data_IF_962979259153
#
_entry.id   IF_962979259153
#
_cell.length_a   1.000
_cell.length_b   1.000
_cell.length_c   1.000
_cell.angle_alpha   90.00
_cell.angle_beta   90.00
_cell.angle_gamma   90.00
#
_symmetry.space_group_name_H-M   'P 1'
#
loop_
_entity.id
_entity.type
_entity.pdbx_description
1 polymer ?
#
# COMPACT_ATOMS: atom_id res chain seq x y z
N UNK A 1 -8.02 13.86 7.43
CA UNK A 1 -9.59 13.59 8.19
C UNK A 1 -9.00 13.67 9.58
N UNK A 2 -9.73 14.18 10.66
CA UNK A 2 -9.64 13.53 12.24
C UNK A 2 -10.89 13.09 12.83
N UNK A 3 -11.27 11.45 13.48
CA UNK A 3 -11.66 11.24 13.73
C UNK A 3 -11.76 11.19 15.26
N UNK A 4 -12.98 11.94 15.81
CA UNK A 4 -13.22 12.11 17.30
C UNK A 4 -14.68 11.95 18.03
N UNK A 5 -14.96 10.72 18.79
CA UNK A 5 -15.88 10.79 19.81
C UNK A 5 -16.34 11.92 20.38
N UNK A 6 -17.86 11.65 20.98
CA UNK A 6 -18.36 13.09 21.65
C UNK A 6 -18.08 13.37 22.83
N UNK A 7 -17.41 11.96 23.47
CA UNK A 7 -16.93 12.25 24.71
C UNK A 7 -15.76 12.20 24.96
N UNK A 8 -15.11 12.77 23.51
CA UNK A 8 -13.62 13.66 23.78
C UNK A 8 -13.40 14.77 23.79
N UNK A 9 -12.55 15.35 23.94
CA UNK A 9 -12.31 16.79 23.39
C UNK A 9 -10.78 16.86 23.34
N UNK A 10 -10.42 17.83 22.46
CA UNK A 10 -8.81 18.24 22.34
C UNK A 10 -8.64 19.41 23.23
N UNK A 11 -7.48 18.25 24.52
CA UNK A 11 -7.21 19.28 25.34
C UNK A 11 -5.62 19.93 25.30
N UNK A 12 -4.85 19.78 23.95
CA UNK A 12 -4.02 20.53 23.68
C UNK A 12 -4.53 21.26 21.77
N UNK A 13 -4.45 22.40 22.07
CA UNK A 13 -4.53 23.11 20.47
C UNK A 13 -3.58 22.76 19.61
N UNK A 14 -2.45 22.47 20.30
CA UNK A 14 -1.15 22.34 19.09
C UNK A 14 -1.17 20.26 18.10
N UNK A 15 -2.17 19.61 19.35
CA UNK A 15 -2.05 18.76 18.36
C UNK A 15 -2.27 17.78 16.92
N UNK A 16 -3.08 19.00 16.48
CA UNK A 16 -3.19 19.39 14.83
C UNK A 16 -2.20 19.13 14.32
N UNK A 17 -1.36 20.30 14.87
CA UNK A 17 0.66 20.78 14.55
C UNK A 17 1.45 19.55 14.53
N UNK A 18 0.77 18.89 15.69
CA UNK A 18 2.02 17.88 15.82
C UNK A 18 1.50 17.07 15.14
N UNK A 19 0.43 16.29 14.45
CA UNK A 19 0.37 15.33 13.45
C UNK A 19 0.75 15.72 12.46
N UNK A 20 0.88 17.22 11.96
CA UNK A 20 1.19 17.54 10.59
C UNK A 20 2.67 17.34 10.78
N UNK A 21 3.04 17.39 11.66
CA UNK A 21 4.57 17.18 11.89
C UNK A 21 5.37 16.08 10.82
N UNK A 22 3.80 14.70 11.58
CA UNK A 22 4.76 13.50 11.09
C UNK A 22 4.02 13.08 9.49
N UNK A 23 2.77 13.50 9.27
CA UNK A 23 2.03 13.45 8.01
C UNK A 23 2.91 14.51 6.76
N UNK A 24 3.80 15.62 7.24
CA UNK A 24 4.28 16.45 6.01
C UNK A 24 6.35 16.17 5.94
N UNK A 25 6.16 15.02 6.58
CA UNK A 25 7.76 14.62 6.57
C UNK A 25 7.90 13.97 5.36
N UNK A 26 8.80 14.57 4.76
CA UNK A 26 9.18 14.06 3.34
C UNK A 26 9.60 12.80 3.20
N UNK A 27 10.26 12.18 3.99
CA UNK A 27 10.86 10.59 4.34
C UNK A 27 9.36 9.39 4.48
N UNK A 28 8.79 10.26 5.75
CA UNK A 28 7.71 9.03 6.35
C UNK A 28 6.02 9.29 6.19
N UNK A 29 5.89 10.82 5.26
CA UNK A 29 4.24 11.00 5.87
C UNK A 29 3.88 10.45 4.70
N UNK A 30 4.43 10.28 3.05
CA UNK A 30 3.99 9.44 2.33
C UNK A 30 3.08 8.33 2.74
N UNK A 31 3.87 7.88 3.88
CA UNK A 31 3.51 6.16 4.04
C UNK A 31 3.17 6.03 5.14
N UNK A 32 2.73 7.19 5.84
CA UNK A 32 2.18 6.63 6.80
C UNK A 32 0.23 6.88 6.55
N UNK A 33 -0.42 6.04 7.17
CA UNK A 33 -1.53 5.78 6.88
C UNK A 33 -2.72 7.06 8.18
N UNK A 34 -2.05 6.82 9.09
CA UNK A 34 -2.77 7.28 10.33
C UNK A 34 -1.57 7.91 11.42
N UNK A 35 -2.30 9.19 12.19
CA UNK A 35 -1.48 9.01 13.63
C UNK A 35 -1.98 8.88 14.60
N UNK A 36 -2.08 8.22 15.59
CA UNK A 36 -2.99 7.87 16.97
C UNK A 36 -2.66 8.71 18.08
N UNK A 37 -3.36 9.21 18.58
CA UNK A 37 -2.93 9.93 19.68
C UNK A 37 -3.56 9.01 20.77
N UNK A 38 -2.95 9.10 22.20
CA UNK A 38 -3.15 8.15 23.36
C UNK A 38 -4.28 9.10 24.05
N UNK A 39 -5.12 8.25 24.03
CA UNK A 39 -6.57 8.43 24.99
C UNK A 39 -6.31 8.95 26.14
N UNK A 40 -7.16 9.70 27.26
CA UNK A 40 -6.70 9.95 28.36
C UNK A 40 -7.93 10.71 29.07
N UNK A 41 -8.57 10.14 29.99
CA UNK A 41 -9.72 9.93 30.49
C UNK A 41 -9.57 10.53 31.86
N UNK A 42 -10.53 11.73 32.35
CA UNK A 42 -10.65 12.65 33.76
C UNK A 42 -11.51 12.34 34.93
N UNK A 43 -11.80 12.73 35.53
CA UNK A 43 -12.11 12.31 36.73
C UNK A 43 -12.14 11.11 37.52
N UNK A 44 -10.43 10.27 37.45
CA UNK A 44 -10.07 9.09 37.32
C UNK A 44 -9.78 9.31 39.29
N UNK A 45 -10.23 8.21 39.90
CA UNK A 45 -9.88 8.00 41.10
C UNK A 45 -8.54 7.60 41.96
N UNK A 46 -8.23 8.34 42.78
CA UNK A 46 -7.05 8.73 43.40
C UNK A 46 -5.88 6.85 43.35
N UNK A 47 -7.02 6.13 43.73
CA UNK A 47 -6.41 4.70 44.22
C UNK A 47 -6.73 3.74 42.63
N UNK A 48 -7.49 4.66 41.48
CA UNK A 48 -7.56 3.72 40.11
C UNK A 48 -7.69 2.01 40.16
N UNK A 49 -8.73 2.25 41.57
CA UNK A 49 -9.03 0.61 41.25
C UNK A 49 -9.84 -0.18 40.22
N UNK A 50 -10.05 0.52 39.57
CA UNK A 50 -10.60 0.01 38.04
C UNK A 50 -10.02 -0.54 37.23
N UNK A 51 -8.33 0.67 36.75
CA UNK A 51 -7.25 0.83 36.37
C UNK A 51 -7.82 1.60 34.88
N UNK A 52 -8.89 2.32 35.01
CA UNK A 52 -9.13 3.26 34.36
C UNK A 52 -8.47 4.37 33.18
N UNK A 53 -7.34 4.35 33.61
CA UNK A 53 -6.22 5.25 33.01
C UNK A 53 -6.04 4.27 31.94
N UNK A 54 -5.40 3.28 31.48
CA UNK A 54 -5.12 2.20 30.70
C UNK A 54 -3.59 2.51 30.42
N UNK A 55 -2.92 3.16 31.46
CA UNK A 55 -1.64 3.22 31.17
C UNK A 55 -0.62 2.68 30.29
N UNK A 56 -0.57 0.99 30.79
CA UNK A 56 -0.04 0.51 30.19
C UNK A 56 -0.27 -0.34 28.61
N UNK A 57 -1.41 0.11 28.12
CA UNK A 57 -1.81 -0.07 26.81
C UNK A 57 -1.73 1.22 25.68
N UNK A 58 -1.77 2.29 26.91
CA UNK A 58 -1.29 3.55 25.78
C UNK A 58 -0.18 3.80 25.13
N UNK A 59 0.81 4.17 26.79
CA UNK A 59 1.99 4.26 27.01
C UNK A 59 2.97 3.23 26.97
N UNK A 60 2.92 2.06 26.89
CA UNK A 60 3.56 0.74 26.95
C UNK A 60 3.35 0.06 25.77
N UNK A 61 2.30 -0.60 25.41
CA UNK A 61 2.34 -1.31 24.30
C UNK A 61 2.13 -0.85 22.99
N UNK A 62 1.48 0.47 22.88
CA UNK A 62 1.46 1.05 21.86
C UNK A 62 2.72 1.59 21.57
N UNK A 63 3.32 2.04 22.12
CA UNK A 63 4.87 3.07 21.94
C UNK A 63 5.60 1.49 21.28
N UNK A 64 5.35 0.68 21.77
CA UNK A 64 6.57 -0.62 21.55
C UNK A 64 5.97 -1.22 20.30
N UNK A 65 4.51 -1.03 19.58
CA UNK A 65 4.35 -1.17 18.55
C UNK A 65 4.81 -0.29 17.27
N UNK A 66 4.44 0.85 17.94
CA UNK A 66 5.48 1.82 16.85
C UNK A 66 6.74 1.90 16.15
N UNK A 67 7.70 1.69 17.01
CA UNK A 67 8.84 0.78 17.01
C UNK A 67 8.74 -0.36 15.81
N UNK A 68 7.97 -1.15 15.17
CA UNK A 68 7.76 -2.01 14.55
C UNK A 68 7.11 -1.65 12.89
N UNK A 69 5.82 -1.42 13.24
CA UNK A 69 4.87 -0.61 12.31
C UNK A 69 3.82 0.01 12.83
N UNK A 70 3.42 0.30 13.79
CA UNK A 70 2.90 1.80 14.41
C UNK A 70 1.54 1.19 15.15
N UNK A 71 1.18 1.91 16.28
CA UNK A 71 0.28 1.35 17.14
C UNK A 71 -1.20 0.91 16.47
N UNK A 72 -2.28 0.25 17.24
CA UNK A 72 -3.70 -0.22 16.41
C UNK A 72 -4.36 1.33 16.54
N UNK A 73 -5.52 1.25 15.35
CA UNK A 73 -6.40 2.01 15.70
C UNK A 73 -7.43 1.56 16.89
N UNK A 74 -8.00 2.64 17.62
CA UNK A 74 -8.61 2.38 18.49
C UNK A 74 -10.08 3.60 18.62
N UNK A 75 -10.60 3.52 17.89
CA UNK A 75 -12.03 4.35 17.32
C UNK A 75 -11.84 5.92 17.62
N UNK A 76 -10.90 6.83 18.23
CA UNK A 76 -10.76 7.93 18.53
C UNK A 76 -9.72 8.64 18.74
N UNK A 77 -9.25 10.40 18.80
CA UNK A 77 -8.15 10.78 18.64
C UNK A 77 -7.24 10.42 17.89
N UNK A 78 -7.56 10.37 16.06
CA UNK A 78 -7.33 9.36 15.59
C UNK A 78 -7.07 10.55 14.03
N UNK A 79 -6.00 10.86 13.25
CA UNK A 79 -5.76 12.03 12.15
C UNK A 79 -5.42 10.42 10.54
N UNK A 80 -6.44 10.90 9.76
CA UNK A 80 -5.83 9.70 8.75
C UNK A 80 -5.49 10.67 7.47
N UNK A 81 -4.98 10.37 7.18
CA UNK A 81 -4.36 10.48 5.73
C UNK A 81 -5.22 9.68 4.95
N UNK A 82 -5.85 10.60 3.48
CA UNK A 82 -7.62 10.77 3.11
C UNK A 82 -7.23 9.26 1.76
N UNK A 83 -5.67 9.63 0.88
CA UNK A 83 -5.66 8.33 0.17
C UNK A 83 -5.54 6.86 1.22
N UNK A 84 -4.85 7.19 1.98
CA UNK A 84 -4.61 5.30 2.74
C UNK A 84 -6.06 5.33 3.10
N UNK A 85 -7.27 5.81 3.65
CA UNK A 85 -8.17 5.70 4.31
C UNK A 85 -9.19 5.20 2.82
N UNK A 86 -8.90 5.55 1.57
CA UNK A 86 -9.69 5.14 0.48
C UNK A 86 -9.05 3.65 0.38
N UNK A 87 -8.02 3.07 0.53
CA UNK A 87 -7.54 1.94 0.54
C UNK A 87 -6.31 2.10 -1.15
N UNK A 88 -5.62 3.52 -1.22
CA UNK A 88 -4.52 3.50 -2.26
C UNK A 88 -3.63 3.08 -1.03
N UNK A 89 -2.26 2.06 -2.04
CA UNK A 89 -0.81 1.66 -1.55
C UNK A 89 -0.25 2.59 -1.14
N UNK A 90 0.29 2.80 -0.13
CA UNK A 90 1.55 3.78 0.08
C UNK A 90 2.56 3.34 -1.58
N UNK A 91 3.32 4.92 -2.24
CA UNK A 91 4.01 4.84 -2.48
C UNK A 91 5.32 4.11 -2.77
N UNK A 92 5.45 3.26 -3.72
CA UNK A 92 6.87 2.29 -3.71
C UNK A 92 8.10 2.97 -2.88
N UNK A 93 8.83 2.58 -1.93
CA UNK A 93 10.04 3.18 -1.30
C UNK A 93 11.31 3.08 -2.66
N UNK A 94 11.77 4.50 -2.85
CA UNK A 94 12.64 4.16 -3.58
C UNK A 94 14.25 3.20 -2.91
N UNK A 95 13.83 2.17 -3.80
CA UNK A 95 14.71 0.90 -3.51
C UNK A 95 16.37 1.55 -2.97
N UNK A 96 16.51 1.07 -1.85
CA UNK A 96 17.96 1.65 -1.55
C UNK A 96 19.14 1.21 -2.72
N UNK A 97 20.05 2.27 -2.83
CA UNK A 97 21.64 1.74 -3.77
C UNK A 97 21.67 0.41 -3.45
N UNK A 98 21.58 -0.38 -4.38
CA UNK A 98 22.45 -1.22 -3.57
C UNK A 98 24.37 -1.12 -3.70
N UNK A 99 24.87 -1.24 -2.69
CA UNK A 99 25.96 -1.39 -2.05
C UNK A 99 26.75 -2.02 -3.01
N UNK A 100 27.11 -1.66 -4.08
CA UNK A 100 27.72 -1.71 -4.93
C UNK A 100 29.17 -1.80 -4.54
N UNK A 101 30.06 -2.68 -4.39
CA UNK A 101 31.43 -2.50 -4.06
C UNK A 101 32.21 -1.99 -5.42
N UNK A 102 32.81 -0.66 -4.98
CA UNK A 102 33.42 -0.19 -5.74
C UNK A 102 35.13 -0.43 -5.88
N UNK A 103 35.31 -2.00 -5.39
CA UNK A 103 36.58 -2.75 -5.14
C UNK A 103 37.08 -3.40 -6.42
N UNK A 104 37.84 -2.38 -7.09
CA UNK A 104 38.78 -2.69 -7.77
C UNK A 104 38.00 -2.96 -9.27
N UNK A 105 39.09 -2.29 -10.63
CA UNK A 105 39.62 -2.51 -12.01
C UNK A 105 39.25 -4.23 -12.43
N UNK A 106 38.71 -5.00 -13.40
CA UNK A 106 38.44 -5.93 -13.99
C UNK A 106 39.41 -7.44 -13.80
N UNK A 107 40.83 -6.82 -13.21
CA UNK A 107 41.69 -7.99 -13.41
C UNK A 107 41.91 -8.22 -11.57
N UNK A 108 41.19 -8.03 -10.61
CA UNK A 108 41.34 -8.47 -9.15
C UNK A 108 40.57 -9.35 -8.68
N UNK A 109 39.42 -10.04 -9.85
CA UNK A 109 38.44 -10.76 -9.11
C UNK A 109 38.63 -12.11 -9.18
N UNK A 110 39.70 -12.57 -8.35
CA UNK A 110 39.52 -14.03 -8.23
C UNK A 110 39.40 -14.77 -6.76
N UNK A 111 38.97 -13.92 -6.02
CA UNK A 111 39.08 -14.46 -4.65
C UNK A 111 37.59 -14.25 -3.96
N UNK A 112 36.82 -13.88 -4.51
CA UNK A 112 34.86 -13.72 -3.77
C UNK A 112 34.06 -15.15 -4.66
N UNK A 113 34.00 -16.21 -3.94
CA UNK A 113 32.93 -17.33 -4.24
C UNK A 113 31.63 -16.95 -4.39
N UNK A 114 31.29 -17.47 -5.69
CA UNK A 114 29.65 -17.32 -6.13
C UNK A 114 29.12 -18.39 -4.90
N UNK A 115 28.85 -17.51 -3.67
CA UNK A 115 26.99 -17.78 -3.44
C UNK A 115 26.27 -17.56 -3.94
N UNK A 116 25.76 -18.86 -4.75
CA UNK A 116 24.73 -19.10 -5.42
C UNK A 116 23.67 -18.88 -4.64
N UNK A 117 22.69 -18.27 -4.26
CA UNK A 117 21.33 -17.75 -3.65
C UNK A 117 20.13 -18.88 -3.62
N UNK A 118 20.34 -20.08 -3.19
CA UNK A 118 19.14 -20.44 -2.35
C UNK A 118 18.20 -20.15 -2.08
N UNK A 119 17.21 -20.52 -3.02
CA UNK A 119 15.83 -19.54 -3.06
C UNK A 119 15.03 -20.07 -1.62
N UNK A 120 15.46 -19.44 -0.52
CA UNK A 120 14.61 -19.49 0.40
C UNK A 120 13.06 -19.26 0.78
N UNK A 121 12.45 -20.70 0.51
CA UNK A 121 10.69 -20.21 0.74
C UNK A 121 10.72 -19.54 1.88
N UNK A 122 10.02 -18.46 2.09
CA UNK A 122 9.70 -18.10 2.97
C UNK A 122 8.14 -18.85 3.33
N UNK A 123 8.34 -19.86 4.12
CA UNK A 123 7.51 -20.56 5.28
C UNK A 123 6.82 -19.31 5.33
N UNK A 124 5.44 -18.53 5.51
CA UNK A 124 5.03 -17.93 6.13
C UNK A 124 3.51 -18.84 6.99
N UNK A 125 3.63 -18.46 8.25
CA UNK A 125 2.90 -19.48 9.19
C UNK A 125 1.28 -19.41 8.61
N UNK A 126 0.64 -19.99 7.40
CA UNK A 126 -0.39 -20.10 6.76
C UNK A 126 -0.13 -22.07 6.14
N UNK A 127 0.42 -22.49 6.30
CA UNK A 127 0.58 -23.79 6.39
C UNK A 127 -0.12 -24.99 7.51
N UNK A 128 -0.65 -24.29 8.48
CA UNK A 128 -0.81 -24.94 9.44
C UNK A 128 -3.33 -25.32 9.26
N UNK A 129 -3.70 -24.43 8.40
CA UNK A 129 -4.97 -24.41 8.61
C UNK A 129 -5.69 -24.63 6.96
N UNK A 130 -4.62 -25.06 6.00
CA UNK A 130 -5.25 -25.41 4.58
C UNK A 130 -5.03 -26.76 3.66
N UNK A 131 -5.38 -27.78 4.99
CA UNK A 131 -5.48 -29.30 4.47
C UNK A 131 -6.83 -29.75 3.81
N UNK A 132 -7.16 -30.54 2.81
CA UNK A 132 -8.07 -30.84 1.69
C UNK A 132 -8.47 -29.43 0.67
N UNK A 133 -8.16 -29.46 -0.10
CA UNK A 133 -8.38 -29.66 -1.61
C UNK A 133 -7.51 -29.29 -2.80
N UNK A 134 -7.05 -30.86 -3.18
CA UNK A 134 -6.33 -31.09 -4.20
C UNK A 134 -7.58 -31.31 -5.73
N UNK A 135 -7.29 -30.30 -6.29
CA UNK A 135 -7.33 -30.23 -7.84
C UNK A 135 -6.44 -29.93 -8.88
N UNK A 136 -6.17 -31.28 -9.50
CA UNK A 136 -5.42 -32.00 -10.98
C UNK A 136 -5.56 -30.55 -11.67
N UNK A 137 -4.47 -30.18 -12.52
CA UNK A 137 -4.10 -29.54 -13.94
C UNK A 137 -3.17 -31.02 -14.56
N UNK A 138 -3.55 -31.14 -15.05
CA UNK A 138 -2.87 -31.90 -16.72
C UNK A 138 -1.15 -30.97 -17.42
N UNK A 139 -0.89 -31.74 -17.70
CA UNK A 139 0.87 -31.31 -18.38
C UNK A 139 0.18 -31.69 -20.09
N UNK A 140 -0.27 -30.55 -20.83
CA UNK A 140 0.12 -30.74 -22.07
C UNK A 140 1.65 -30.43 -23.00
N UNK A 141 2.16 -31.49 -23.46
CA UNK A 141 3.36 -30.97 -24.00
C UNK A 141 3.25 -30.86 -25.63
N UNK A 142 3.84 -29.73 -25.92
CA UNK A 142 3.87 -29.83 -27.40
C UNK A 142 3.58 -28.79 -28.64
N UNK A 143 4.42 -27.90 -28.98
CA UNK A 143 4.51 -28.28 -30.69
C UNK A 143 6.08 -26.98 -30.88
N UNK A 144 6.18 -27.40 -31.65
CA UNK A 144 7.94 -26.68 -32.30
C UNK A 144 7.39 -26.41 -33.62
N UNK A 145 7.38 -25.01 -33.57
CA UNK A 145 7.44 -24.45 -35.33
C UNK A 145 8.35 -24.01 -36.20
N UNK A 146 8.88 -24.23 -37.45
CA UNK A 146 9.90 -24.30 -38.28
C UNK A 146 10.05 -23.11 -38.50
N UNK A 147 11.43 -22.25 -39.14
CA UNK A 147 11.52 -21.27 -40.01
C UNK A 147 11.33 -21.85 -41.05
N UNK A 148 10.36 -20.64 -41.96
CA UNK A 148 10.60 -20.73 -43.51
C UNK A 148 10.30 -18.86 -44.12
N UNK A 149 10.46 -18.36 -44.79
CA UNK A 149 11.07 -17.10 -45.64
C UNK A 149 10.06 -16.36 -46.48
N UNK A 150 10.41 -15.29 -47.64
CA UNK A 150 9.52 -14.38 -47.16
C UNK A 150 8.42 -14.16 -48.45
N UNK A 151 7.99 -12.73 -48.52
CA UNK A 151 7.09 -12.46 -49.51
C UNK A 151 5.91 -11.78 -49.19
N UNK A 152 6.43 -10.21 -49.94
CA UNK A 152 5.32 -9.10 -50.69
C UNK A 152 4.21 -8.15 -49.96
N UNK A 153 4.03 -7.21 -49.43
CA UNK A 153 3.75 -5.82 -49.37
C UNK A 153 2.44 -5.94 -49.90
N UNK A 154 1.51 -5.28 -49.46
CA UNK A 154 0.34 -4.38 -49.14
C UNK A 154 -0.09 -4.43 -47.91
N UNK A 155 -0.61 -2.90 -47.31
CA UNK A 155 -1.35 -2.45 -46.19
C UNK A 155 -2.48 -2.87 -46.12
N UNK A 156 -2.87 -3.86 -45.20
CA UNK A 156 -4.58 -3.81 -44.61
C UNK A 156 -4.74 -4.62 -42.99
N UNK A 157 -3.68 -5.13 -42.19
CA UNK A 157 -3.42 -5.54 -40.71
C UNK A 157 -3.30 -4.76 -40.14
N UNK A 158 -2.11 -3.22 -40.44
CA UNK A 158 -2.54 -2.07 -39.66
C UNK A 158 -3.55 -1.49 -39.15
N UNK A 159 -4.97 -1.60 -39.50
CA UNK A 159 -5.87 -0.78 -39.00
C UNK A 159 -7.16 -1.68 -38.31
N UNK A 160 -7.03 -3.48 -38.48
CA UNK A 160 -7.55 -4.44 -37.85
C UNK A 160 -6.25 -4.55 -36.44
N UNK A 161 -5.18 -4.56 -36.62
CA UNK A 161 -4.59 -4.42 -35.16
C UNK A 161 -4.93 -3.36 -34.19
N UNK A 162 -5.11 -1.92 -34.91
CA UNK A 162 -4.90 -0.68 -34.46
C UNK A 162 -6.59 -0.57 -33.86
N UNK A 163 -7.12 -1.26 -34.25
CA UNK A 163 -8.86 -0.99 -33.76
C UNK A 163 -9.05 -1.60 -32.53
N UNK A 164 -8.25 -2.77 -32.51
CA UNK A 164 -8.66 -4.07 -31.36
C UNK A 164 -8.17 -3.80 -30.74
N UNK A 165 -6.72 -2.97 -30.29
CA UNK A 165 -6.16 -2.23 -29.46
C UNK A 165 -6.79 -0.62 -28.39
N UNK A 166 -7.60 -0.12 -29.83
CA UNK A 166 -8.11 0.98 -29.27
C UNK A 166 -9.49 0.29 -28.56
N UNK A 167 -9.83 -0.61 -29.14
CA UNK A 167 -11.33 -0.99 -28.18
C UNK A 167 -11.03 -1.86 -27.23
N UNK A 168 -9.97 -2.57 -26.88
CA UNK A 168 -9.29 -3.04 -25.77
C UNK A 168 -8.71 -1.82 -24.42
N UNK A 169 -8.08 -0.96 -25.37
CA UNK A 169 -7.87 0.29 -24.39
C UNK A 169 -9.47 1.32 -23.57
N UNK A 170 -10.25 1.18 -24.46
CA UNK A 170 -11.58 1.38 -24.23
C UNK A 170 -12.28 0.57 -23.40
N UNK A 171 -12.07 -0.80 -23.85
CA UNK A 171 -12.73 -1.72 -22.72
C UNK A 171 -11.59 -1.52 -21.04
N UNK A 172 -10.78 -1.07 -21.30
CA UNK A 172 -9.50 -1.38 -20.08
C UNK A 172 -10.30 -0.06 -19.21
N UNK A 173 -10.41 1.15 -19.88
CA UNK A 173 -10.79 2.03 -19.38
C UNK A 173 -12.09 2.38 -18.73
N UNK A 174 -12.94 1.61 -19.79
CA UNK A 174 -14.98 1.45 -18.97
C UNK A 174 -14.62 0.21 -18.20
N UNK A 175 -13.61 -0.77 -17.60
CA UNK A 175 -13.72 -1.37 -16.71
C UNK A 175 -13.06 -1.02 -15.54
N UNK A 176 -11.73 -0.22 -15.62
CA UNK A 176 -11.18 1.30 -14.97
C UNK A 176 -12.74 1.57 -13.92
N UNK A 177 -13.51 2.49 -15.09
CA UNK A 177 -14.15 3.09 -14.26
C UNK A 177 -15.23 2.62 -13.74
N UNK A 178 -15.61 1.50 -14.18
CA UNK A 178 -17.00 0.29 -13.85
C UNK A 178 -16.08 -0.48 -12.37
N UNK A 179 -14.85 -0.23 -11.81
CA UNK A 179 -14.60 -0.74 -10.91
C UNK A 179 -14.23 0.36 -10.03
N UNK A 180 -14.35 1.83 -10.55
CA UNK A 180 -14.27 2.96 -9.49
C UNK A 180 -15.40 2.81 -8.83
N UNK A 181 -16.25 2.62 -9.81
CA UNK A 181 -18.00 2.82 -9.50
C UNK A 181 -18.11 1.95 -8.60
N UNK A 182 -17.69 0.60 -8.46
CA UNK A 182 -18.31 -0.64 -7.48
C UNK A 182 -17.35 -0.25 -6.63
N UNK A 183 -16.06 0.47 -6.23
CA UNK A 183 -15.54 0.84 -4.66
C UNK A 183 -15.78 2.05 -4.01
N UNK A 184 -16.53 3.24 -5.34
CA UNK A 184 -16.67 4.58 -4.61
C UNK A 184 -17.91 4.86 -4.76
N UNK A 185 -18.78 3.83 -5.70
CA UNK A 185 -20.47 4.17 -5.36
C UNK A 185 -20.44 5.21 -7.48
N UNK A 186 -21.49 5.31 -7.11
CA UNK A 186 -21.73 5.98 -8.89
C UNK A 186 -21.92 7.30 -8.73
N UNK A 187 -21.61 7.92 -8.07
CA UNK A 187 -21.08 9.36 -7.95
C UNK A 187 -19.54 9.60 -9.02
N UNK A 188 -19.77 10.14 -9.83
CA UNK A 188 -18.63 10.70 -10.93
C UNK A 188 -18.08 11.70 -10.23
N UNK A 189 -18.53 12.93 -9.13
CA UNK A 189 -17.84 13.89 -8.59
C UNK A 189 -17.21 13.66 -7.76
N UNK A 190 -17.77 12.16 -6.77
CA UNK A 190 -16.74 11.83 -5.40
C UNK A 190 -15.62 11.02 -6.14
N UNK A 191 -15.52 10.24 -7.15
CA UNK A 191 -14.84 9.48 -7.91
C UNK A 191 -13.64 10.32 -8.41
N UNK A 192 -13.82 11.38 -9.22
CA UNK A 192 -12.66 12.29 -9.72
C UNK A 192 -12.60 13.10 -8.39
N UNK A 193 -12.90 13.40 -7.57
CA UNK A 193 -12.14 13.90 -5.92
C UNK A 193 -11.62 12.64 -5.50
N UNK A 194 -11.57 11.70 -5.64
CA UNK A 194 -10.99 10.80 -4.70
C UNK A 194 -9.23 10.67 -5.52
N UNK A 195 -9.82 11.08 -7.08
CA UNK A 195 -8.05 11.11 -7.68
C UNK A 195 -7.15 12.03 -7.47
N UNK A 196 -7.74 13.33 -7.36
CA UNK A 196 -7.01 14.22 -6.71
C UNK A 196 -6.15 14.11 -5.70
N UNK A 197 -5.18 14.05 -6.14
CA UNK A 197 -3.79 14.09 -5.03
C UNK A 197 -4.14 14.66 -3.72
N UNK A 198 -3.28 16.22 -3.96
CA UNK A 198 -3.63 17.24 -3.07
C UNK A 198 -5.05 17.65 -2.12
N UNK A 199 -6.34 17.03 -3.15
CA UNK A 199 -7.69 17.68 -2.24
C UNK A 199 -7.98 19.02 -3.11
N UNK A 200 -9.05 19.32 -2.67
CA UNK A 200 -9.54 20.52 -3.42
C UNK A 200 -10.82 19.83 -3.86
N UNK A 201 -11.80 21.30 -4.86
CA UNK A 201 -12.81 20.25 -5.72
C UNK A 201 -12.19 20.23 -6.74
N UNK A 202 -13.01 19.14 -7.70
CA UNK A 202 -12.88 18.97 -8.91
C UNK A 202 -13.21 20.20 -10.39
N UNK A 203 -12.34 20.13 -10.94
CA UNK A 203 -12.85 21.52 -12.27
C UNK A 203 -13.77 21.18 -13.03
N UNK A 204 -15.46 21.26 -12.67
CA UNK A 204 -16.55 20.95 -13.13
C UNK A 204 -15.97 20.97 -14.93
#
# INVERSE_FOLDING_TARGET
>A
LLNLDCDHYINNSKAVREAMCFLMDPQFGKKLCYVQFPQRFDGIDMHDRYANRNIVFFDINMRGLDGIQGPVYVGTGCVFNRQALYGYDPPASEKRPKMTCDCWPSWCCCCCGQRKKSKSKKKGLRSLLSGLYSRKKKTLMGKRYSRKAPGSVFDLEDIEEGLEDYVELEKSSLMSQKNFEKRFGQSPVFIASTLMEDGGLPEG
#
